data_IF_788598302425
#
_entry.id   IF_788598302425
#
_cell.length_a   1.000
_cell.length_b   1.000
_cell.length_c   1.000
_cell.angle_alpha   90.00
_cell.angle_beta   90.00
_cell.angle_gamma   90.00
#
_symmetry.space_group_name_H-M   'P 1'
#
loop_
_entity.id
_entity.type
_entity.pdbx_description
1 polymer ?
#
# COMPACT_ATOMS: atom_id res chain seq x y z
N UNK A 1 -3.78 -4.91 11.31
CA UNK A 1 -2.60 -4.27 10.34
C UNK A 1 -3.97 -5.14 8.91
N UNK A 2 -3.55 -4.79 7.62
CA UNK A 2 -4.20 -5.17 6.63
C UNK A 2 -3.29 -5.44 4.89
N UNK A 3 -3.08 -6.33 4.23
CA UNK A 3 -2.57 -6.10 2.82
C UNK A 3 -3.54 -5.00 2.41
N UNK A 4 -3.16 -4.18 1.37
CA UNK A 4 -3.53 -3.61 0.46
C UNK A 4 -2.93 -3.65 -0.81
N UNK A 5 -3.32 -3.81 -2.23
CA UNK A 5 -2.99 -3.45 -3.43
C UNK A 5 -3.40 -1.72 -3.57
N UNK A 6 -2.27 -1.16 -3.84
CA UNK A 6 -2.38 0.55 -3.85
C UNK A 6 -2.08 1.06 -4.90
N UNK A 7 -2.65 2.31 -5.34
CA UNK A 7 -1.98 3.75 -6.39
C UNK A 7 -1.88 5.01 -6.15
N UNK A 8 -0.72 5.24 -6.47
CA UNK A 8 -0.58 6.83 -5.75
C UNK A 8 -0.65 7.95 -7.22
N UNK A 9 -1.65 8.81 -6.68
CA UNK A 9 -2.18 9.44 -7.67
C UNK A 9 -2.35 11.14 -6.33
N UNK A 10 -1.64 12.16 -7.58
CA UNK A 10 -1.72 13.51 -7.00
C UNK A 10 -1.58 13.62 -5.95
N UNK A 11 -0.57 12.91 -5.06
CA UNK A 11 0.08 12.55 -3.57
C UNK A 11 -0.69 12.22 -2.84
N UNK A 12 -1.46 11.62 -3.25
CA UNK A 12 -2.56 10.31 -2.27
C UNK A 12 -2.69 9.27 -2.57
N UNK A 13 -2.60 8.59 -1.70
CA UNK A 13 -3.00 7.02 -1.78
C UNK A 13 -4.10 6.43 -2.14
N UNK A 14 -4.39 5.15 -2.93
CA UNK A 14 -6.03 5.07 -3.40
C UNK A 14 -5.65 3.73 -2.64
N UNK A 15 -6.58 2.97 -2.07
CA UNK A 15 -6.93 1.65 -2.25
C UNK A 15 -8.19 0.99 -2.23
N UNK A 16 -8.26 -0.09 -2.72
CA UNK A 16 -10.03 -0.75 -2.38
C UNK A 16 -10.04 -1.63 -1.30
N UNK A 17 -11.10 -1.79 -0.60
CA UNK A 17 -11.50 -2.83 -0.10
C UNK A 17 -12.66 -3.20 -0.06
N UNK A 18 -13.33 -4.77 0.27
CA UNK A 18 -14.30 -5.06 0.16
C UNK A 18 -15.21 -4.69 2.03
N UNK A 19 -16.37 -4.98 1.74
CA UNK A 19 -16.88 -4.32 3.69
C UNK A 19 -16.25 -5.15 4.58
N UNK A 20 -17.10 -4.86 5.54
CA UNK A 20 -16.21 -6.09 6.98
C UNK A 20 -15.81 -4.89 7.56
N UNK A 21 -14.98 -5.76 8.59
CA UNK A 21 -14.43 -5.22 9.67
C UNK A 21 -13.30 -4.16 9.16
N UNK A 22 -12.14 -4.13 8.36
CA UNK A 22 -11.64 -2.96 7.87
C UNK A 22 -11.92 -1.98 7.42
N UNK A 23 -13.32 -2.05 6.43
CA UNK A 23 -13.96 -0.93 6.10
C UNK A 23 -14.74 -0.41 7.08
N UNK A 24 -15.20 -1.03 8.13
CA UNK A 24 -15.92 -0.18 9.18
C UNK A 24 -15.23 0.03 10.27
N UNK A 25 -13.89 0.36 10.17
CA UNK A 25 -13.02 1.34 10.60
C UNK A 25 -12.28 2.43 10.10
N UNK A 26 -13.00 2.86 8.82
CA UNK A 26 -12.58 3.68 8.02
C UNK A 26 -13.94 4.58 8.12
N UNK A 27 -14.84 3.89 8.61
CA UNK A 27 -16.17 4.76 8.44
C UNK A 27 -16.08 5.95 9.35
N UNK A 28 -16.03 7.31 9.19
CA UNK A 28 -16.23 8.45 9.49
C UNK A 28 -14.97 9.23 9.22
N UNK A 29 -14.03 8.72 8.45
CA UNK A 29 -12.26 9.59 8.74
C UNK A 29 -11.71 8.98 9.61
N UNK A 30 -10.52 7.93 9.30
CA UNK A 30 -9.63 7.67 10.41
C UNK A 30 -8.20 7.58 10.09
N UNK A 31 -7.91 8.36 11.17
CA UNK A 31 -6.57 8.64 11.35
C UNK A 31 -5.23 6.98 10.80
N UNK A 32 -4.89 6.81 9.66
CA UNK A 32 -3.78 5.65 9.18
C UNK A 32 -2.56 5.76 9.52
N UNK A 33 -1.98 4.36 8.99
CA UNK A 33 -0.31 4.74 8.82
C UNK A 33 -0.41 3.29 7.58
N UNK A 34 -0.16 4.04 6.65
CA UNK A 34 0.32 3.32 5.54
C UNK A 34 1.86 2.84 5.37
N UNK A 35 2.21 1.75 5.21
CA UNK A 35 3.63 1.06 4.96
C UNK A 35 3.65 0.57 3.46
N UNK A 36 4.70 0.93 2.85
CA UNK A 36 5.00 0.09 1.77
C UNK A 36 7.06 -0.15 2.04
N UNK A 37 7.46 -1.06 1.14
CA UNK A 37 8.95 -1.27 1.57
C UNK A 37 9.10 -2.25 0.09
N UNK A 38 10.41 -1.89 0.04
CA UNK A 38 10.89 -2.71 -0.81
C UNK A 38 12.42 -3.49 -0.96
N UNK A 39 13.23 -4.65 -1.35
CA UNK A 39 14.39 -4.84 -1.47
C UNK A 39 14.56 -5.21 -2.97
N UNK A 40 16.01 -4.14 -3.69
CA UNK A 40 16.33 -3.97 -4.64
C UNK A 40 17.81 -5.30 -4.59
N UNK A 41 17.77 -6.30 -5.27
CA UNK A 41 19.20 -6.92 -5.85
C UNK A 41 20.39 -6.50 -6.52
N UNK A 42 19.43 -6.36 -7.79
CA UNK A 42 19.86 -5.56 -8.77
C UNK A 42 20.86 -4.31 -8.61
N UNK A 43 20.04 -3.77 -7.65
CA UNK A 43 20.90 -1.90 -6.82
C UNK A 43 20.83 -1.87 -5.51
N UNK A 44 21.70 -3.08 -4.87
CA UNK A 44 21.72 -3.37 -4.22
C UNK A 44 21.08 -2.73 -3.06
N UNK A 45 19.92 -2.80 -2.85
CA UNK A 45 19.10 -1.52 -1.94
C UNK A 45 18.12 -1.74 -1.71
N UNK A 46 17.71 -1.35 0.10
CA UNK A 46 16.09 -1.88 0.24
C UNK A 46 15.76 -0.15 1.19
N UNK A 47 14.44 -0.24 0.62
CA UNK A 47 13.76 1.11 0.92
C UNK A 47 12.62 0.55 2.00
N UNK A 48 11.88 1.76 3.02
CA UNK A 48 10.84 1.81 3.40
C UNK A 48 9.73 3.04 3.21
N UNK A 49 8.92 3.39 2.98
CA UNK A 49 8.03 4.84 3.37
C UNK A 49 7.23 4.72 4.46
N UNK A 50 7.00 5.23 5.53
CA UNK A 50 5.56 5.23 6.29
C UNK A 50 5.07 6.38 5.82
N UNK A 51 3.43 6.16 5.65
CA UNK A 51 2.47 7.43 5.65
C UNK A 51 2.04 7.30 6.65
N UNK A 52 1.63 8.23 7.33
CA UNK A 52 0.39 8.81 8.26
C UNK A 52 0.00 10.00 7.55
N UNK A 53 -1.69 10.01 7.79
CA UNK A 53 -2.72 10.63 7.30
C UNK A 53 -4.14 10.46 7.20
N UNK A 54 -4.98 10.55 7.15
CA UNK A 54 -6.55 10.28 6.78
C UNK A 54 -7.37 9.43 6.05
N UNK A 55 -7.74 8.52 6.24
CA UNK A 55 -7.95 8.21 5.17
C UNK A 55 -9.94 7.71 4.81
N UNK A 56 -10.20 8.14 4.00
CA UNK A 56 -11.93 9.07 3.62
C UNK A 56 -12.28 8.02 2.50
N UNK A 57 -13.47 7.75 2.97
CA UNK A 57 -14.46 6.77 1.46
C UNK A 57 -14.31 8.34 0.23
N UNK A 58 -13.48 7.78 -0.87
CA UNK A 58 -13.99 8.53 -1.88
C UNK A 58 -14.98 7.91 -2.42
N UNK A 59 -15.95 9.36 -2.74
CA UNK A 59 -17.28 9.62 -3.93
C UNK A 59 -16.68 10.04 -4.71
N UNK A 60 -17.75 9.38 -5.40
CA UNK A 60 -17.56 9.48 -7.32
C UNK A 60 -17.89 11.49 -7.84
N UNK A 61 -17.45 12.12 -7.40
CA UNK A 61 -18.05 13.50 -7.66
C UNK A 61 -16.81 13.62 -8.54
N UNK A 62 -15.65 13.30 -8.60
CA UNK A 62 -14.54 13.17 -9.05
C UNK A 62 -13.81 12.68 -10.62
N UNK A 63 -14.12 12.84 -11.72
CA UNK A 63 -13.48 12.44 -13.02
C UNK A 63 -12.73 12.09 -13.00
N UNK A 64 -11.55 11.78 -12.21
CA UNK A 64 -10.37 10.98 -12.48
C UNK A 64 -10.55 9.65 -11.30
N UNK A 65 -11.28 9.03 -10.81
CA UNK A 65 -11.87 7.74 -9.40
C UNK A 65 -11.86 6.84 -10.40
N UNK A 66 -12.58 6.88 -12.03
CA UNK A 66 -12.62 5.67 -12.51
C UNK A 66 -11.98 5.40 -13.11
N UNK A 67 -10.74 6.06 -13.77
CA UNK A 67 -9.55 5.62 -13.95
C UNK A 67 -8.34 5.36 -13.07
N UNK A 68 -8.71 5.99 -11.71
CA UNK A 68 -8.05 5.18 -10.49
C UNK A 68 -8.27 4.13 -10.57
N UNK A 69 -9.43 3.98 -9.92
CA UNK A 69 -10.69 2.56 -9.80
C UNK A 69 -9.73 1.60 -10.79
N UNK A 70 -10.05 1.91 -12.18
CA UNK A 70 -9.67 0.83 -12.88
C UNK A 70 -8.48 -0.14 -13.26
N UNK A 71 -7.29 1.09 -12.47
CA UNK A 71 -6.02 0.59 -12.32
C UNK A 71 -5.55 0.00 -11.33
N UNK A 72 -6.52 -0.29 -9.80
CA UNK A 72 -6.62 -0.95 -8.86
C UNK A 72 -7.11 -2.42 -9.17
N UNK A 73 -5.78 -3.28 -9.74
CA UNK A 73 -6.80 -4.82 -9.67
C UNK A 73 -6.25 -5.40 -8.42
N UNK A 74 -7.16 -5.55 -7.80
CA UNK A 74 -7.25 -6.70 -6.41
C UNK A 74 -6.61 -8.29 -6.84
N UNK A 75 -6.04 -8.36 -5.78
CA UNK A 75 -5.55 -10.02 -6.41
C UNK A 75 -6.66 -11.03 -6.15
N UNK A 76 -7.74 -10.61 -5.30
CA UNK A 76 -8.95 -11.63 -5.40
C UNK A 76 -10.02 -10.93 -6.35
N UNK A 77 -10.88 -11.44 -7.40
CA UNK A 77 -11.75 -10.92 -8.16
C UNK A 77 -13.09 -10.35 -7.22
N UNK A 78 -12.87 -10.43 -6.10
CA UNK A 78 -14.24 -10.15 -5.29
C UNK A 78 -14.45 -8.63 -5.62
N UNK A 79 -15.71 -8.28 -5.72
CA UNK A 79 -15.88 -7.11 -5.45
C UNK A 79 -16.08 -6.26 -4.47
N UNK A 80 -14.86 -4.98 -4.58
CA UNK A 80 -13.43 -4.32 -3.79
C UNK A 80 -14.70 -3.28 -4.03
N UNK A 81 -16.00 -3.16 -3.26
CA UNK A 81 -17.05 -1.43 -3.82
C UNK A 81 -15.93 -0.51 -3.25
N UNK A 82 -15.28 -0.37 -2.58
CA UNK A 82 -15.04 0.65 -2.09
C UNK A 82 -13.89 0.93 -2.38
N UNK A 83 -14.20 2.62 -2.71
CA UNK A 83 -12.19 2.80 -3.19
C UNK A 83 -12.14 4.14 -1.36
N UNK A 84 -10.97 3.64 -1.04
CA UNK A 84 -10.30 4.28 0.35
C UNK A 84 -9.42 5.58 -0.15
N UNK A 85 -9.19 6.42 0.12
CA UNK A 85 -8.25 7.74 0.04
C UNK A 85 -7.48 7.91 1.20
N UNK A 86 -6.77 7.85 1.30
CA UNK A 86 -5.45 8.20 2.34
C UNK A 86 -4.72 9.65 1.96
N UNK A 87 -4.86 10.79 2.85
CA UNK A 87 -4.59 12.27 2.62
C UNK A 87 -3.37 12.01 3.38
N UNK A 88 -2.21 12.00 2.83
CA UNK A 88 -1.09 12.28 3.79
C UNK A 88 -0.79 13.30 4.21
N UNK A 89 -0.75 13.20 6.03
CA UNK A 89 -0.23 14.35 6.77
C UNK A 89 1.04 14.65 6.93
N UNK A 90 1.98 13.51 7.30
CA UNK A 90 3.54 13.30 7.08
C UNK A 90 3.68 11.95 6.30
N UNK A 91 5.15 11.87 5.60
CA UNK A 91 5.72 11.20 4.53
C UNK A 91 6.66 11.07 5.42
N UNK A 92 7.50 9.72 5.26
CA UNK A 92 8.64 9.41 6.17
C UNK A 92 9.30 8.23 5.21
N UNK A 93 10.51 8.45 4.68
CA UNK A 93 11.25 7.20 3.81
C UNK A 93 12.39 7.28 4.52
N UNK A 94 13.22 5.63 4.50
CA UNK A 94 14.28 5.26 4.79
C UNK A 94 15.02 4.46 3.63
N UNK A 95 16.60 4.84 3.11
CA UNK A 95 17.07 4.01 2.22
C UNK A 95 18.45 3.54 2.60
N UNK A 96 18.60 2.37 2.36
CA UNK A 96 19.92 1.45 2.57
C UNK A 96 20.82 1.02 1.41
N UNK A 97 22.13 1.25 1.49
CA UNK A 97 22.57 0.48 0.62
C UNK A 97 22.83 -1.26 1.26
N UNK A 98 22.58 -1.86 0.88
CA UNK A 98 23.05 -3.18 1.38
C UNK A 98 24.82 -3.92 1.35
N UNK A 99 25.40 -3.86 2.35
CA UNK A 99 26.85 -4.53 2.37
C UNK A 99 26.39 -5.75 2.21
N UNK A 100 27.54 -6.60 1.65
CA UNK A 100 28.11 -7.94 1.13
C UNK A 100 27.77 -8.74 2.40
N UNK A 101 27.36 -7.85 4.05
CA UNK A 101 27.69 -8.73 5.40
C UNK A 101 26.21 -9.00 5.70
N UNK A 102 25.55 -8.03 4.81
CA UNK A 102 24.03 -8.56 5.07
C UNK A 102 22.91 -8.88 4.13
N UNK A 103 24.24 -10.39 4.00
CA UNK A 103 23.38 -11.35 3.86
C UNK A 103 23.11 -12.32 4.74
N UNK A 104 21.87 -12.13 4.77
CA UNK A 104 21.10 -12.93 5.97
C UNK A 104 21.60 -14.37 5.22
N UNK A 105 22.25 -14.93 6.02
CA UNK A 105 22.57 -16.67 5.58
C UNK A 105 20.75 -17.16 5.71
N UNK A 106 20.24 -16.77 4.91
CA UNK A 106 19.02 -17.26 5.10
C UNK A 106 18.72 -18.02 3.30
N UNK A 107 18.81 -19.20 2.68
CA UNK A 107 18.85 -19.43 1.36
C UNK A 107 16.91 -18.45 0.88
N UNK A 108 17.40 -17.90 -0.25
CA UNK A 108 16.95 -17.02 -0.89
C UNK A 108 15.07 -18.20 -0.99
N UNK A 109 15.66 -19.75 -0.65
CA UNK A 109 14.36 -20.73 -0.73
C UNK A 109 13.38 -20.82 0.65
N UNK A 110 14.39 -20.49 1.68
CA UNK A 110 13.32 -19.97 2.85
C UNK A 110 12.43 -18.69 2.93
N UNK A 111 12.93 -17.28 2.24
CA UNK A 111 12.40 -16.20 2.42
C UNK A 111 10.97 -15.99 1.66
N UNK A 112 10.21 -15.87 2.77
CA UNK A 112 8.60 -15.79 2.90
C UNK A 112 8.47 -14.69 1.55
N UNK A 113 7.90 -15.00 0.24
CA UNK A 113 7.56 -14.03 -0.65
C UNK A 113 6.17 -13.75 -0.25
N UNK A 114 5.93 -12.76 0.29
CA UNK A 114 4.47 -12.20 0.54
C UNK A 114 4.71 -11.34 -1.31
N UNK A 115 3.87 -12.23 -1.80
CA UNK A 115 2.90 -11.53 -2.55
C UNK A 115 2.80 -11.73 -4.41
N UNK A 116 3.77 -13.41 -4.47
CA UNK A 116 3.64 -13.92 -5.75
C UNK A 116 2.82 -15.70 -5.85
N UNK A 117 1.79 -15.72 -5.89
CA UNK A 117 1.57 -17.17 -6.73
C UNK A 117 -0.06 -17.10 -7.02
#
# INVERSE_FOLDING_TARGET
>A
MFPVNYKVDQETIFFRTGGGTKFSSLEGGTNVAFEADAVSAEFGTAWSVVVKGRAVVATSTNTNLDTISGALFPWQGVEQEHLIRIVPETVTGRRYTLTASMSWRTPLREAIRAGLE
#
